data_IF_330582654797
#
_entry.id   IF_330582654797
#
_cell.length_a   1.000
_cell.length_b   1.000
_cell.length_c   1.000
_cell.angle_alpha   90.00
_cell.angle_beta   90.00
_cell.angle_gamma   90.00
#
_symmetry.space_group_name_H-M   'P 1'
#
loop_
_entity.id
_entity.type
_entity.pdbx_description
1 polymer ?
#
# COMPACT_ATOMS: atom_id res chain seq x y z
N UNK A 1 32.36 0.60 -10.54
CA UNK A 1 31.02 0.36 -10.53
C UNK A 1 30.97 0.52 -11.59
N UNK A 2 30.04 -0.58 -12.74
CA UNK A 2 30.33 -0.78 -14.12
C UNK A 2 28.78 0.02 -14.43
N UNK A 3 29.04 0.24 -15.83
CA UNK A 3 27.92 1.24 -16.55
C UNK A 3 26.66 0.65 -16.74
N UNK A 4 26.82 -0.92 -16.13
CA UNK A 4 25.58 -1.68 -15.67
C UNK A 4 24.82 -1.27 -14.25
N UNK A 5 25.79 -1.27 -13.56
CA UNK A 5 25.50 -1.25 -12.11
C UNK A 5 24.69 0.11 -11.92
N UNK A 6 25.12 1.35 -12.77
CA UNK A 6 24.71 2.46 -12.58
C UNK A 6 23.25 2.97 -13.26
N UNK A 7 22.94 1.77 -14.56
CA UNK A 7 21.78 2.07 -15.36
C UNK A 7 20.80 1.37 -14.14
N UNK A 8 21.36 0.12 -13.60
CA UNK A 8 19.84 -0.05 -12.56
C UNK A 8 19.81 0.23 -11.12
N UNK A 9 20.79 0.71 -10.63
CA UNK A 9 20.97 1.40 -9.40
C UNK A 9 19.75 2.82 -9.75
N UNK A 10 19.75 3.15 -10.77
CA UNK A 10 18.98 5.22 -11.26
C UNK A 10 17.55 4.39 -11.23
N UNK A 11 17.41 2.88 -11.83
CA UNK A 11 16.49 2.54 -12.13
C UNK A 11 15.20 2.11 -11.12
N UNK A 12 15.93 1.74 -9.99
CA UNK A 12 15.31 1.09 -9.14
C UNK A 12 14.93 2.50 -7.98
N UNK A 13 16.13 3.35 -7.89
CA UNK A 13 15.93 4.20 -7.04
C UNK A 13 14.64 5.44 -7.56
N UNK A 14 14.42 5.46 -9.24
CA UNK A 14 13.34 5.96 -9.59
C UNK A 14 11.97 4.99 -9.31
N UNK A 15 12.11 3.89 -9.42
CA UNK A 15 10.95 3.41 -8.81
C UNK A 15 10.49 3.58 -7.92
N UNK A 16 10.93 2.76 -6.66
CA UNK A 16 10.97 3.17 -5.11
C UNK A 16 10.34 4.34 -4.84
N UNK A 17 11.29 5.85 -5.20
CA UNK A 17 10.50 7.28 -5.41
C UNK A 17 9.40 7.07 -5.34
N UNK A 18 8.65 6.59 -6.93
CA UNK A 18 7.33 6.21 -6.87
C UNK A 18 6.23 5.72 -5.87
N UNK A 19 6.97 4.62 -5.66
CA UNK A 19 6.38 3.54 -4.59
C UNK A 19 6.44 4.44 -3.37
N UNK A 20 7.38 5.13 -3.02
CA UNK A 20 7.16 6.14 -1.82
C UNK A 20 5.75 7.27 -1.83
N UNK A 21 6.11 7.96 -3.00
CA UNK A 21 4.63 9.08 -3.17
C UNK A 21 3.39 8.18 -3.06
N UNK A 22 3.16 6.85 -3.17
CA UNK A 22 1.73 6.04 -3.00
C UNK A 22 2.02 5.87 -1.54
N UNK A 23 2.81 5.20 -0.79
CA UNK A 23 3.21 5.29 0.78
C UNK A 23 2.59 6.56 1.58
N UNK A 24 3.36 7.78 1.04
CA UNK A 24 2.57 9.01 1.43
C UNK A 24 1.07 9.08 1.37
N UNK A 25 0.70 8.36 0.40
CA UNK A 25 -1.09 8.70 0.33
C UNK A 25 -1.82 7.91 1.30
N UNK A 26 -1.02 6.64 1.53
CA UNK A 26 -1.19 5.91 2.33
C UNK A 26 -1.22 6.42 4.00
N UNK A 27 -0.19 6.89 4.18
CA UNK A 27 0.28 7.49 5.21
C UNK A 27 -0.50 8.79 5.81
N UNK A 28 -1.03 9.70 4.73
CA UNK A 28 -1.91 11.03 4.93
C UNK A 28 -3.31 10.78 5.29
N UNK A 29 -4.01 9.04 4.86
CA UNK A 29 -5.25 8.52 5.21
C UNK A 29 -5.51 8.17 6.50
N UNK A 30 -4.30 7.88 7.29
CA UNK A 30 -4.07 7.37 8.74
C UNK A 30 -4.68 7.85 9.95
N UNK A 31 -4.33 9.18 10.08
CA UNK A 31 -5.58 10.18 10.77
C UNK A 31 -7.35 9.83 10.63
N UNK A 32 -7.79 9.37 9.39
CA UNK A 32 -8.69 9.73 9.05
C UNK A 32 -9.71 8.52 9.11
N UNK A 33 -8.75 7.11 8.85
CA UNK A 33 -9.02 5.73 9.10
C UNK A 33 -9.31 5.38 10.33
N UNK A 34 -8.36 6.02 11.17
CA UNK A 34 -8.32 5.58 12.52
C UNK A 34 -9.32 5.65 13.62
N UNK A 35 -10.22 6.69 13.32
CA UNK A 35 -11.18 7.33 13.68
C UNK A 35 -12.53 6.74 13.51
N UNK A 36 -12.16 5.63 12.59
CA UNK A 36 -13.48 4.91 11.73
C UNK A 36 -13.77 4.31 13.04
N UNK A 37 -15.44 3.44 13.19
CA UNK A 37 -15.38 2.46 14.05
C UNK A 37 -15.13 0.86 13.37
N UNK A 38 -15.53 -0.36 14.26
CA UNK A 38 -15.49 -1.39 13.80
C UNK A 38 -16.32 -1.43 12.35
N UNK A 39 -17.11 -1.42 12.46
CA UNK A 39 -18.42 -1.33 11.35
C UNK A 39 -18.59 -0.76 10.41
N UNK A 40 -17.61 0.79 10.53
CA UNK A 40 -17.54 1.56 9.69
C UNK A 40 -16.24 1.17 8.69
N UNK A 41 -15.19 0.51 9.36
CA UNK A 41 -14.43 -0.18 8.55
C UNK A 41 -14.56 -1.48 7.61
N UNK A 42 -15.79 -2.15 8.41
CA UNK A 42 -16.01 -3.47 7.52
C UNK A 42 -17.09 -2.94 6.69
N UNK A 43 -17.95 -2.24 6.44
CA UNK A 43 -18.46 -1.20 5.17
C UNK A 43 -17.68 -0.55 4.29
N UNK A 44 -16.29 -0.39 4.69
CA UNK A 44 -15.58 -0.21 3.59
C UNK A 44 -15.40 -0.84 2.25
N UNK A 45 -15.84 -2.54 2.62
CA UNK A 45 -15.41 -2.99 1.69
C UNK A 45 -16.73 -3.08 0.47
N UNK A 46 -17.86 -2.70 1.05
CA UNK A 46 -18.91 -2.56 0.14
C UNK A 46 -18.74 -1.15 -0.88
N UNK A 47 -18.37 -0.22 0.11
CA UNK A 47 -17.71 1.42 -0.57
C UNK A 47 -16.87 1.10 -1.88
N UNK A 48 -15.77 0.35 -1.56
CA UNK A 48 -14.71 0.21 -2.90
C UNK A 48 -15.76 -1.34 -3.47
N UNK A 49 -16.22 -2.22 -3.32
CA UNK A 49 -17.08 -2.84 -4.35
C UNK A 49 -18.27 -1.68 -5.39
N UNK A 50 -18.88 -0.49 -4.74
CA UNK A 50 -19.85 0.01 -5.44
C UNK A 50 -18.67 1.22 -6.64
N UNK A 51 -17.51 1.49 -6.12
CA UNK A 51 -16.63 2.66 -6.60
C UNK A 51 -16.25 1.76 -7.65
N UNK A 52 -16.02 0.51 -7.81
CA UNK A 52 -15.52 -0.06 -9.13
C UNK A 52 -16.07 -0.29 -10.04
N UNK A 53 -17.39 -0.91 -9.49
CA UNK A 53 -18.87 -1.03 -10.27
C UNK A 53 -19.15 0.51 -11.22
N UNK A 54 -18.52 1.72 -10.55
CA UNK A 54 -18.63 2.93 -11.04
C UNK A 54 -17.71 3.45 -12.16
N UNK A 55 -16.63 2.62 -12.08
CA UNK A 55 -16.26 2.32 -13.49
C UNK A 55 -14.37 3.31 -12.90
N UNK A 56 -14.18 3.39 -11.37
CA UNK A 56 -12.90 3.53 -10.81
C UNK A 56 -12.39 2.43 -11.17
N UNK A 57 -10.55 2.26 -10.58
CA UNK A 57 -9.70 1.64 -10.90
C UNK A 57 -9.46 0.58 -9.59
N UNK A 58 -8.57 -0.26 -9.63
CA UNK A 58 -8.13 -0.46 -8.75
C UNK A 58 -6.80 0.26 -7.99
N UNK A 59 -6.37 0.80 -9.11
CA UNK A 59 -5.00 1.64 -8.75
C UNK A 59 -5.72 3.26 -8.02
N UNK A 60 -7.29 3.47 -8.38
CA UNK A 60 -7.78 4.73 -7.51
C UNK A 60 -7.96 4.51 -6.35
N UNK A 61 -8.76 2.91 -5.89
CA UNK A 61 -8.87 2.53 -4.95
C UNK A 61 -7.47 2.33 -3.65
N UNK A 62 -6.68 2.10 -4.44
CA UNK A 62 -5.12 1.49 -4.01
C UNK A 62 -5.21 2.30 -2.17
N UNK A 63 -4.68 3.15 -2.46
CA UNK A 63 -3.81 4.37 -0.75
C UNK A 63 -5.25 3.89 0.47
N UNK A 64 -6.58 4.06 0.24
CA UNK A 64 -7.56 4.28 0.94
C UNK A 64 -7.66 2.32 1.26
N UNK A 65 -7.68 1.89 0.10
CA UNK A 65 -7.58 0.34 0.68
C UNK A 65 -6.60 -0.05 1.57
N UNK A 66 -5.65 -0.04 1.16
CA UNK A 66 -4.05 -0.25 1.66
C UNK A 66 -4.26 0.39 3.08
N UNK A 67 -4.78 1.94 3.37
CA UNK A 67 -4.75 2.42 5.27
C UNK A 67 -5.65 1.46 5.44
N UNK A 68 -6.83 1.11 5.46
CA UNK A 68 -8.21 0.37 5.97
C UNK A 68 -7.48 -1.35 6.18
N UNK A 69 -6.86 -1.58 5.35
CA UNK A 69 -6.20 -3.29 5.92
C UNK A 69 -5.17 -2.90 6.45
N UNK A 70 -4.14 -1.54 7.20
CA UNK A 70 -3.25 -1.41 7.81
C UNK A 70 -3.87 -1.43 9.17
N UNK A 71 -5.19 -0.58 9.24
CA UNK A 71 -5.91 -0.31 10.63
C UNK A 71 -6.29 -1.38 10.81
N UNK A 72 -7.12 -2.24 9.90
CA UNK A 72 -7.39 -3.57 10.34
C UNK A 72 -6.30 -4.40 10.91
N UNK A 73 -5.42 -4.71 10.38
CA UNK A 73 -4.28 -5.55 10.83
C UNK A 73 -3.31 -5.07 12.44
N UNK A 74 -3.82 -3.64 12.38
CA UNK A 74 -3.13 -2.76 13.71
C UNK A 74 -4.00 -3.42 15.49
N UNK A 75 -5.67 -3.61 14.77
CA UNK A 75 -6.59 -3.63 15.85
C UNK A 75 -6.81 -4.85 16.45
N UNK A 76 -6.46 -6.17 15.09
CA UNK A 76 -7.09 -7.47 14.99
C UNK A 76 -5.49 -8.25 14.99
N UNK A 77 -4.37 -7.97 14.71
CA UNK A 77 -3.37 -8.37 14.86
C UNK A 77 -2.08 -7.73 16.02
N UNK A 78 -2.38 -6.85 16.32
CA UNK A 78 -1.62 -5.57 16.74
C UNK A 78 -0.57 -5.12 16.34
N UNK A 79 -0.57 -5.17 15.11
CA UNK A 79 0.46 -5.22 13.58
C UNK A 79 0.12 -4.07 12.68
N UNK A 80 0.87 -2.84 13.15
CA UNK A 80 1.40 -2.00 12.13
C UNK A 80 1.61 -2.13 10.77
N UNK A 81 1.22 -2.10 9.57
CA UNK A 81 2.13 -2.32 8.70
C UNK A 81 3.32 -1.65 8.16
N UNK A 82 4.75 -1.63 8.45
CA UNK A 82 5.88 -0.86 7.81
C UNK A 82 5.95 -0.28 6.50
N UNK A 83 6.45 0.54 6.30
CA UNK A 83 6.44 1.70 4.85
C UNK A 83 6.75 0.16 4.05
N UNK A 84 8.01 -0.27 4.00
CA UNK A 84 8.36 -1.58 3.43
C UNK A 84 7.84 -2.45 3.00
N UNK A 85 6.34 -2.98 3.84
CA UNK A 85 5.70 -3.91 3.61
C UNK A 85 4.49 -3.50 2.86
N UNK A 86 3.49 -2.05 3.00
CA UNK A 86 3.32 -1.21 2.00
C UNK A 86 3.67 -1.40 0.72
N UNK A 87 5.08 -1.01 0.92
CA UNK A 87 6.01 -0.95 -0.87
C UNK A 87 5.89 -2.12 -1.59
N UNK A 88 6.20 -3.55 -0.59
CA UNK A 88 6.03 -4.92 -1.02
C UNK A 88 4.55 -5.22 -1.32
N UNK A 89 3.52 -4.55 -1.14
CA UNK A 89 1.99 -4.78 -1.31
C UNK A 89 1.59 -4.43 -2.73
N UNK A 90 2.27 -2.90 -2.74
CA UNK A 90 2.10 -2.42 -4.20
C UNK A 90 2.80 -2.72 -4.98
N UNK A 91 4.18 -3.44 -5.28
CA UNK A 91 5.08 -4.45 -5.97
C UNK A 91 4.10 -5.08 -6.22
N UNK A 92 3.79 -6.38 -5.25
CA UNK A 92 2.91 -7.22 -5.57
C UNK A 92 1.11 -6.99 -6.55
N UNK A 93 0.79 -6.08 -6.42
CA UNK A 93 -0.29 -5.37 -6.99
C UNK A 93 -0.08 -4.83 -8.55
N UNK A 94 0.96 -4.48 -8.44
CA UNK A 94 1.63 -4.44 -9.96
C UNK A 94 1.98 -5.55 -11.12
N UNK A 95 1.79 -6.95 -10.21
CA UNK A 95 2.27 -7.69 -10.97
C UNK A 95 3.70 -8.28 -10.97
N UNK A 96 4.44 -7.05 -9.93
CA UNK A 96 5.93 -7.89 -9.69
C UNK A 96 6.30 -8.74 -8.76
N UNK A 97 7.88 -8.76 -8.68
CA UNK A 97 8.55 -9.11 -7.39
C UNK A 97 8.98 -8.55 -6.37
N UNK A 98 8.35 -8.84 -5.22
CA UNK A 98 8.61 -7.86 -4.03
C UNK A 98 9.79 -8.54 -3.68
N UNK A 99 11.34 -7.99 -3.61
CA UNK A 99 12.33 -8.52 -2.66
C UNK A 99 12.52 -8.20 -1.72
N UNK A 100 11.93 -8.84 -0.31
CA UNK A 100 12.01 -8.32 1.22
C UNK A 100 12.90 -9.52 1.51
N UNK A 101 13.88 -9.28 3.06
CA UNK A 101 14.16 -9.55 3.80
C UNK A 101 13.61 -10.83 4.49
N UNK A 102 13.83 -11.97 4.64
CA UNK A 102 12.90 -12.99 6.06
C UNK A 102 12.99 -12.04 7.23
N UNK A 103 11.76 -11.97 7.89
CA UNK A 103 11.66 -11.10 9.04
C UNK A 103 11.03 -9.65 8.30
N UNK A 104 11.05 -9.34 7.51
CA UNK A 104 10.44 -8.04 7.37
C UNK A 104 8.63 -8.22 6.91
N UNK A 105 8.08 -9.24 7.28
CA UNK A 105 6.79 -9.80 7.63
C UNK A 105 6.39 -9.89 5.76
#
# INVERSE_FOLDING_TARGET
MSVLDMILDKTDEIEIKKLNNIVDKIDALENKIQLLSNDELKNMTGIFKSRLNKGETLDDILPEAFAVVREVSKRILGMRQYRVQLIGGIVLHQGKIAEMKTGEG
#
